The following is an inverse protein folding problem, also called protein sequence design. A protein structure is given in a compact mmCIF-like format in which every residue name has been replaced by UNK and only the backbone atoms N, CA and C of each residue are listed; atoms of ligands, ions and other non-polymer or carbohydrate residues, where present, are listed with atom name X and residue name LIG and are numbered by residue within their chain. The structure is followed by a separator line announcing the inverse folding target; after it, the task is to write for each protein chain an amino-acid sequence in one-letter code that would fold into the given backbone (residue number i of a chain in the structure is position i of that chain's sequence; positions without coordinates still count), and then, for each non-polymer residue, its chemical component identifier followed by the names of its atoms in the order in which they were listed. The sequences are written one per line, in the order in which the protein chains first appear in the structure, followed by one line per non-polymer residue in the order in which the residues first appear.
data_IF_915083945231
#
_entry.id   IF_915083945231
#
_cell.length_a   1.000
_cell.length_b   1.000
_cell.length_c   1.000
_cell.angle_alpha   90.00
_cell.angle_beta   90.00
_cell.angle_gamma   90.00
#
_symmetry.space_group_name_H-M   'P 1'
#
loop_
_entity.id
_entity.type
_entity.pdbx_description
1 polymer ?
#
# COMPACT_ATOMS: atom_id res chain seq x y z
N UNK A 1 -21.03 -26.80 0.48
CA UNK A 1 -20.34 -25.92 0.62
C UNK A 1 -20.61 -25.01 2.20
N UNK A 2 -19.74 -25.06 3.17
CA UNK A 2 -20.11 -24.10 4.12
C UNK A 2 -20.01 -23.01 3.52
N UNK A 3 -20.98 -22.20 3.59
CA UNK A 3 -20.82 -20.74 3.52
C UNK A 3 -20.23 -19.96 4.39
N UNK A 4 -19.41 -18.39 4.16
CA UNK A 4 -19.03 -17.77 5.00
C UNK A 4 -19.96 -16.96 5.77
N UNK A 5 -20.26 -17.21 7.38
CA UNK A 5 -21.08 -16.36 8.22
C UNK A 5 -21.19 -15.04 8.08
N UNK A 6 -21.56 -14.26 8.10
CA UNK A 6 -21.92 -13.06 7.53
C UNK A 6 -20.75 -11.82 8.73
N UNK A 7 -20.77 -12.36 9.83
CA UNK A 7 -20.02 -11.96 11.14
C UNK A 7 -18.42 -11.68 10.70
N UNK A 8 -17.82 -13.11 10.21
CA UNK A 8 -16.77 -13.67 9.91
C UNK A 8 -16.23 -12.72 8.73
N UNK A 9 -14.72 -12.22 9.41
CA UNK A 9 -13.65 -11.71 8.49
C UNK A 9 -13.75 -13.02 6.85
N UNK A 10 -13.36 -12.38 5.98
CA UNK A 10 -12.51 -13.39 4.62
C UNK A 10 -11.52 -14.10 4.73
N UNK A 11 -10.64 -13.43 5.70
CA UNK A 11 -9.38 -13.85 5.79
C UNK A 11 -9.71 -15.01 6.89
N UNK A 12 -10.45 -15.09 8.04
CA UNK A 12 -10.83 -15.81 9.66
C UNK A 12 -11.51 -17.38 8.85
N UNK A 13 -12.52 -16.70 7.81
CA UNK A 13 -13.03 -17.73 7.36
C UNK A 13 -12.22 -18.72 6.44
N UNK A 14 -11.40 -17.92 5.34
CA UNK A 14 -10.33 -18.87 4.43
C UNK A 14 -9.20 -19.36 5.54
N UNK A 15 -8.59 -19.20 6.33
CA UNK A 15 -7.75 -19.64 7.50
C UNK A 15 -8.32 -20.90 8.05
N UNK A 16 -9.74 -20.77 8.48
CA UNK A 16 -9.95 -22.17 9.41
C UNK A 16 -10.95 -23.02 7.91
N UNK A 17 -11.03 -22.27 6.90
CA UNK A 17 -11.53 -23.73 5.83
C UNK A 17 -10.39 -24.54 5.57
N UNK A 18 -8.61 -23.97 5.40
CA UNK A 18 -7.82 -24.54 5.02
C UNK A 18 -7.27 -25.18 5.87
N UNK A 19 -7.26 -24.96 7.25
CA UNK A 19 -6.81 -25.37 8.68
C UNK A 19 -7.69 -26.93 8.71
N UNK A 20 -8.93 -27.11 8.00
CA UNK A 20 -9.79 -28.34 8.43
C UNK A 20 -9.16 -29.10 6.77
N UNK A 21 -9.18 -28.65 5.67
CA UNK A 21 -9.05 -29.15 4.46
C UNK A 21 -7.11 -29.86 4.41
N UNK A 22 -6.37 -29.28 5.42
CA UNK A 22 -5.51 -29.38 5.68
C UNK A 22 -5.24 -30.83 6.27
N UNK A 23 -5.94 -30.30 7.40
CA UNK A 23 -5.84 -31.34 9.01
C UNK A 23 -4.70 -30.77 9.96
N UNK A 24 -4.77 -29.34 10.30
CA UNK A 24 -3.59 -28.81 10.80
C UNK A 24 -4.44 -27.54 11.46
N UNK A 25 -3.54 -27.47 12.69
CA UNK A 25 -4.29 -26.66 13.61
C UNK A 25 -4.74 -25.18 13.17
N UNK A 26 -5.44 -24.61 14.02
CA UNK A 26 -5.97 -23.23 12.92
C UNK A 26 -4.74 -22.00 13.24
N UNK A 27 -4.15 -22.17 14.18
CA UNK A 27 -2.83 -21.65 14.66
C UNK A 27 -1.87 -21.49 13.87
N UNK A 28 -1.44 -22.63 13.65
CA UNK A 28 -0.19 -22.47 12.32
C UNK A 28 -0.50 -21.84 11.18
N UNK A 29 -1.96 -22.39 10.91
CA UNK A 29 -2.38 -21.96 9.17
C UNK A 29 -2.84 -20.60 9.90
N UNK A 30 -2.72 -19.62 10.86
CA UNK A 30 -2.81 -18.25 10.73
C UNK A 30 -1.96 -17.45 10.40
N UNK A 31 -0.75 -18.11 11.44
CA UNK A 31 0.82 -17.82 11.36
C UNK A 31 1.31 -17.72 10.03
N UNK A 32 1.25 -19.15 9.39
CA UNK A 32 1.70 -18.40 7.68
C UNK A 32 0.98 -17.76 7.18
N UNK A 33 -0.13 -17.69 7.02
CA UNK A 33 -0.93 -16.82 6.55
C UNK A 33 -0.29 -15.57 6.89
N UNK A 34 -0.36 -14.94 7.94
CA UNK A 34 -0.08 -13.65 8.46
C UNK A 34 1.40 -13.50 8.07
N UNK A 35 2.39 -13.98 8.26
CA UNK A 35 3.52 -14.63 7.61
C UNK A 35 3.94 -13.98 6.37
N UNK A 36 3.56 -14.63 5.27
CA UNK A 36 2.78 -14.29 3.76
C UNK A 36 2.35 -13.15 3.40
N UNK A 37 1.20 -12.47 3.84
CA UNK A 37 0.92 -11.30 3.86
C UNK A 37 2.02 -9.97 4.52
N UNK A 38 2.50 -10.32 5.49
CA UNK A 38 3.70 -8.85 6.11
C UNK A 38 4.62 -9.14 5.12
N UNK A 39 5.28 -10.17 4.33
CA UNK A 39 6.35 -10.62 3.19
C UNK A 39 6.03 -9.62 1.92
N UNK A 40 4.76 -9.98 1.57
CA UNK A 40 4.38 -9.02 0.66
C UNK A 40 3.87 -7.48 0.62
N UNK A 41 3.61 -7.32 1.78
CA UNK A 41 3.17 -6.09 1.90
C UNK A 41 5.14 -5.20 2.35
N UNK A 42 5.74 -5.77 2.91
CA UNK A 42 7.23 -5.62 3.29
C UNK A 42 8.44 -5.27 2.00
N UNK A 43 7.91 -6.59 0.94
CA UNK A 43 8.08 -6.43 -0.26
C UNK A 43 7.97 -5.39 -1.64
N UNK A 44 6.53 -4.99 -1.06
CA UNK A 44 5.91 -4.16 -2.06
C UNK A 44 5.88 -2.57 -1.53
N UNK A 45 6.63 -2.76 -0.42
CA UNK A 45 7.21 -1.17 -0.09
C UNK A 45 8.54 -0.88 -0.44
N UNK A 46 9.45 -2.01 -0.77
CA UNK A 46 10.62 -1.69 -1.15
C UNK A 46 10.63 -1.98 -2.83
N UNK A 47 9.71 -2.33 -3.68
CA UNK A 47 9.77 -2.77 -4.86
C UNK A 47 8.65 -1.87 -5.59
N UNK A 48 9.02 -1.83 -6.61
CA UNK A 48 7.89 -1.29 -7.82
C UNK A 48 6.99 -2.64 -8.42
N UNK A 49 7.46 -3.36 -8.29
CA UNK A 49 7.05 -4.91 -8.94
C UNK A 49 6.91 -5.81 -8.14
N UNK A 50 5.91 -6.84 -7.55
CA UNK A 50 6.09 -7.95 -6.53
C UNK A 50 5.49 -8.90 -7.29
N UNK A 51 6.52 -10.28 -7.64
CA UNK A 51 6.00 -11.50 -8.16
C UNK A 51 5.72 -12.25 -6.76
N UNK A 52 3.77 -13.08 -7.07
CA UNK A 52 3.71 -13.98 -6.17
C UNK A 52 3.36 -14.82 -6.33
N UNK A 53 4.32 -16.13 -6.23
CA UNK A 53 4.01 -17.34 -6.90
C UNK A 53 2.00 -17.68 -6.78
N UNK A 54 2.09 -18.22 -7.99
CA UNK A 54 0.47 -18.77 -8.32
C UNK A 54 -0.67 -17.58 -8.05
N UNK A 55 -0.51 -15.90 -7.59
CA UNK A 55 -1.28 -15.49 -7.86
C UNK A 55 -0.92 -14.41 -8.85
N UNK A 56 0.13 -14.12 -9.42
CA UNK A 56 0.58 -13.25 -10.30
C UNK A 56 1.49 -11.90 -9.90
N UNK A 57 1.52 -10.75 -10.29
CA UNK A 57 2.21 -9.49 -9.94
C UNK A 57 1.87 -8.35 -9.48
N UNK A 58 2.12 -8.42 -8.26
CA UNK A 58 1.96 -6.78 -7.93
C UNK A 58 2.37 -5.70 -8.62
N UNK A 59 1.86 -4.89 -8.97
CA UNK A 59 2.63 -3.57 -9.69
C UNK A 59 2.59 -2.07 -8.77
N UNK A 60 3.33 -1.49 -8.66
CA UNK A 60 3.05 -0.18 -8.22
C UNK A 60 2.43 0.77 -9.17
N UNK A 61 0.77 1.57 -9.33
CA UNK A 61 0.50 2.25 -9.92
C UNK A 61 0.93 3.65 -9.98
N UNK A 62 1.58 4.11 -10.76
CA UNK A 62 1.96 5.66 -10.33
C UNK A 62 0.93 6.83 -10.69
N UNK A 63 -0.29 6.29 -11.56
CA UNK A 63 -1.54 7.04 -12.18
C UNK A 63 -2.37 7.28 -10.66
N UNK A 64 -2.33 5.95 -10.13
CA UNK A 64 -3.15 5.64 -8.94
C UNK A 64 -2.89 6.34 -8.00
N UNK A 65 -1.30 6.72 -7.71
CA UNK A 65 -1.01 7.23 -6.83
C UNK A 65 -1.07 8.99 -7.01
N UNK A 66 -0.86 9.13 -7.90
CA UNK A 66 -0.71 10.99 -7.82
C UNK A 66 -2.59 10.96 -7.95
N UNK A 67 -3.11 10.64 -8.81
CA UNK A 67 -4.46 10.50 -8.28
C UNK A 67 -5.25 10.71 -6.81
N UNK A 68 -4.25 9.79 -6.24
CA UNK A 68 -4.75 9.89 -4.62
C UNK A 68 -4.15 11.34 -3.99
N UNK A 69 -2.74 11.60 -4.36
CA UNK A 69 -2.70 12.98 -4.08
C UNK A 69 -3.17 13.99 -4.33
N UNK A 70 -3.50 13.97 -5.46
CA UNK A 70 -4.90 14.88 -6.07
C UNK A 70 -6.22 14.96 -5.19
N UNK A 71 -6.84 13.72 -4.39
CA UNK A 71 -7.87 14.03 -4.14
C UNK A 71 -7.26 14.43 -2.88
N UNK A 72 -6.03 13.88 -1.96
CA UNK A 72 -5.89 14.89 -0.49
C UNK A 72 -5.96 15.93 -0.81
N UNK A 73 -5.15 16.45 -1.54
CA UNK A 73 -4.79 17.93 -1.39
C UNK A 73 -6.30 18.79 -2.15
N UNK A 74 -7.33 18.09 -2.57
CA UNK A 74 -8.76 18.80 -3.01
C UNK A 74 -9.07 18.65 -1.21
N UNK A 75 -9.48 17.63 -0.88
CA UNK A 75 -9.88 17.46 0.91
C UNK A 75 -9.49 18.20 1.84
N UNK A 76 -7.84 18.29 1.53
CA UNK A 76 -7.34 19.49 2.86
C UNK A 76 -7.99 20.81 2.37
N UNK A 77 -8.09 21.16 0.84
CA UNK A 77 -8.59 22.83 0.61
C UNK A 77 -9.73 23.02 1.08
N UNK A 78 -10.89 21.55 0.94
CA UNK A 78 -12.03 21.41 1.25
C UNK A 78 -12.65 22.14 3.05
N UNK A 79 -11.70 21.40 3.37
CA UNK A 79 -11.33 21.41 4.76
C UNK A 79 -11.24 22.57 5.50
N UNK A 80 -9.61 22.94 5.36
CA UNK A 80 -9.20 24.69 5.21
C UNK A 80 -10.75 25.75 5.04
N UNK A 81 -11.28 25.55 3.87
CA UNK A 81 -12.27 26.30 3.85
C UNK A 81 -13.58 26.01 4.35
N UNK A 82 -13.59 25.02 5.14
CA UNK A 82 -14.51 24.92 5.94
C UNK A 82 -14.66 25.88 7.61
N UNK A 83 -13.54 25.57 7.90
CA UNK A 83 -12.83 26.15 9.32
C UNK A 83 -12.68 27.66 8.78
N UNK A 84 -12.67 28.28 7.97
CA UNK A 84 -12.66 29.61 7.81
C UNK A 84 -14.33 30.17 8.15
N UNK A 85 -15.44 29.26 7.77
CA UNK A 85 -16.52 29.61 7.57
C UNK A 85 -17.66 29.16 8.95
N UNK A 86 -16.53 28.25 9.72
CA UNK A 86 -17.42 27.71 11.19
C UNK A 86 -17.11 28.63 12.16
N UNK A 87 -18.36 29.20 13.00
CA UNK A 87 -18.07 29.81 14.48
C UNK A 87 -17.87 28.29 15.84
N UNK A 88 -17.63 26.98 15.47
CA UNK A 88 -17.33 26.02 16.56
C UNK A 88 -15.80 25.63 16.23
N UNK A 89 -15.09 26.03 17.69
CA UNK A 89 -13.96 25.65 18.41
C UNK A 89 -13.66 24.40 18.30
N UNK A 90 -14.92 23.38 18.38
CA UNK A 90 -14.62 21.93 18.24
C UNK A 90 -14.59 21.07 16.76
N UNK A 91 -15.44 22.14 16.10
CA UNK A 91 -15.10 21.47 14.53
C UNK A 91 -13.60 21.41 13.70
N UNK A 92 -13.14 22.92 14.41
CA UNK A 92 -12.31 23.78 13.98
C UNK A 92 -11.07 22.59 14.18
N UNK A 93 -10.85 22.39 15.45
CA UNK A 93 -10.01 21.08 16.55
C UNK A 93 -9.97 19.77 15.38
N UNK A 94 -10.95 19.09 15.42
CA UNK A 94 -11.51 17.80 14.70
C UNK A 94 -10.80 18.33 13.11
N UNK A 95 -11.34 19.19 12.61
CA UNK A 95 -10.85 19.36 11.20
C UNK A 95 -9.42 19.17 11.01
N UNK A 96 -8.80 20.27 11.80
CA UNK A 96 -7.14 20.34 11.91
C UNK A 96 -6.76 19.11 12.23
N UNK A 97 -6.91 18.27 13.35
CA UNK A 97 -6.85 17.09 13.64
C UNK A 97 -6.77 16.02 11.92
N UNK A 98 -8.09 16.34 11.47
CA UNK A 98 -8.00 15.26 10.40
C UNK A 98 -6.67 15.74 9.19
N UNK A 99 -6.91 17.11 9.13
CA UNK A 99 -5.78 17.72 7.96
C UNK A 99 -4.37 17.26 7.95
N UNK A 100 -4.02 17.23 9.89
CA UNK A 100 -2.64 17.11 9.84
C UNK A 100 -2.00 15.33 9.83
N UNK A 101 -3.62 14.41 10.11
CA UNK A 101 -3.32 13.20 9.44
C UNK A 101 -2.89 12.69 8.32
N UNK A 102 -3.63 13.80 7.42
CA UNK A 102 -3.77 13.49 5.57
C UNK A 102 -2.39 14.44 5.27
N UNK A 103 -2.28 15.59 5.63
CA UNK A 103 -0.83 15.66 5.63
C UNK A 103 0.71 15.03 5.72
N UNK A 104 0.13 14.30 6.51
CA UNK A 104 1.35 13.28 7.04
C UNK A 104 1.04 12.07 5.90
N UNK A 105 0.09 11.51 5.40
CA UNK A 105 -0.11 10.58 4.80
C UNK A 105 0.20 10.48 3.22
N UNK A 106 0.20 12.23 2.83
CA UNK A 106 0.63 13.13 1.98
C UNK A 106 1.93 12.61 1.64
N UNK A 107 2.64 13.38 3.06
CA UNK A 107 4.29 13.18 2.86
C UNK A 107 4.61 11.92 3.22
N UNK A 108 3.96 10.59 3.54
CA UNK A 108 4.72 9.47 3.07
C UNK A 108 4.39 9.12 1.89
N UNK A 109 3.57 9.29 1.18
CA UNK A 109 3.09 8.68 -0.40
C UNK A 109 4.21 9.36 -1.12
N UNK A 110 4.64 10.85 -0.98
CA UNK A 110 5.43 11.57 -1.88
C UNK A 110 6.65 10.86 -1.60
N UNK A 111 6.96 10.61 -0.39
CA UNK A 111 8.45 10.19 -0.46
C UNK A 111 8.83 8.65 -1.11
N UNK A 112 7.68 7.77 -0.87
CA UNK A 112 7.66 6.58 -1.61
C UNK A 112 7.26 6.69 -2.71
N UNK A 113 6.86 7.86 -3.83
CA UNK A 113 7.15 7.99 -4.95
C UNK A 113 8.22 8.26 -5.61
N UNK A 114 9.27 9.20 -4.72
CA UNK A 114 10.36 9.52 -4.89
C UNK A 114 11.18 8.47 -5.00
N UNK A 115 11.73 7.85 -3.65
CA UNK A 115 12.35 6.44 -3.93
C UNK A 115 12.00 5.14 -5.06
N UNK A 116 10.88 4.96 -5.63
CA UNK A 116 10.68 4.19 -6.53
C UNK A 116 11.19 5.01 -7.47
N UNK A 117 10.95 6.16 -7.46
CA UNK A 117 11.85 7.16 -9.15
C UNK A 117 13.33 6.84 -9.17
N UNK A 118 13.41 7.27 -7.81
CA UNK A 118 15.49 6.99 -7.62
C UNK A 118 15.43 6.07 -7.94
N UNK A 119 15.23 4.84 -7.41
CA UNK A 119 16.03 3.37 -8.15
C UNK A 119 15.56 2.89 -9.26
N UNK A 120 14.12 2.87 -10.38
CA UNK A 120 14.07 3.25 -11.29
C UNK A 120 15.36 4.04 -12.34
N UNK A 121 16.01 5.17 -11.73
CA UNK A 121 16.78 6.12 -12.37
C UNK A 121 18.03 5.41 -11.99
N UNK A 122 18.46 4.44 -11.15
CA UNK A 122 19.43 3.56 -10.53
C UNK A 122 19.52 2.42 -11.95
N UNK A 123 18.78 1.97 -11.79
CA UNK A 123 18.29 0.52 -12.73
C UNK A 123 19.12 0.61 -14.24
N UNK A 124 18.38 1.85 -14.17
CA UNK A 124 18.75 2.89 -15.83
C UNK A 124 20.15 2.99 -16.19
N UNK A 125 20.88 3.51 -15.51
CA UNK A 125 21.96 3.98 -15.28
C UNK A 125 22.93 2.77 -15.80
N UNK A 126 22.76 1.56 -14.48
CA UNK A 126 23.34 -0.07 -14.62
C UNK A 126 23.30 -0.59 -15.74
N UNK A 127 22.32 -0.78 -16.64
CA UNK A 127 21.91 -1.04 -17.56
C UNK A 127 22.45 -0.64 -19.04
N UNK A 128 22.57 0.77 -19.08
CA UNK A 128 23.43 1.53 -19.85
C UNK A 128 24.46 1.01 -20.04
N UNK A 129 25.41 0.95 -18.87
CA UNK A 129 26.73 1.05 -18.42
C UNK A 129 27.31 -0.46 -18.84
N UNK A 130 26.40 -1.46 -19.19
CA UNK A 130 26.36 -2.96 -19.24
C UNK A 130 26.22 -3.40 -20.52
N UNK A 131 25.72 -2.40 -21.10
CA UNK A 131 25.32 -2.76 -22.59
C UNK A 131 26.55 -1.46 -23.47
N UNK A 132 27.18 -0.93 -22.80
CA UNK A 132 28.70 -0.49 -23.50
C UNK A 132 30.05 -1.07 -23.35
N UNK A 133 29.92 -1.75 -21.95
CA UNK A 133 31.00 -3.06 -21.93
C UNK A 133 30.79 -4.14 -22.99
N UNK A 134 29.99 -4.57 -23.15
CA UNK A 134 29.53 -5.27 -24.25
C UNK A 134 29.89 -5.31 -25.42
N UNK A 135 29.89 -3.94 -25.96
CA UNK A 135 30.01 -3.43 -27.37
C UNK A 135 31.81 -3.45 -27.74
N UNK A 136 32.34 -3.71 -27.04
CA UNK A 136 33.98 -3.38 -27.18
C UNK A 136 34.91 -4.93 -27.21
N UNK A 137 34.07 -5.75 -28.67
CA UNK A 137 34.89 -6.92 -28.83
C UNK A 137 34.61 -6.65 -30.33
#
# INVERSE_FOLDING_TARGET
MEGKLSSMSHRDWFVKRLAKQLNIDISIVDEVVKHQFESVVNATQKNKSVEISALGTLKWNDKAAQKKLDVMDGQIRTLRNKIVTTDSDAKVQKWNDVIDEMLLKRKILINRINELNADLRRLEKQSVSRKKTKGTD
#
